data_IF_278578031582
#
_entry.id   IF_278578031582
#
_cell.length_a   1.000
_cell.length_b   1.000
_cell.length_c   1.000
_cell.angle_alpha   90.00
_cell.angle_beta   90.00
_cell.angle_gamma   90.00
#
_symmetry.space_group_name_H-M   'P 1'
#
loop_
_entity.id
_entity.type
_entity.pdbx_description
1 polymer ?
#
# COMPACT_ATOMS: atom_id res chain seq x y z
N UNK A 1 11.27 4.90 16.15
CA UNK A 1 10.29 4.06 15.65
C UNK A 1 8.98 3.98 15.85
N UNK A 2 8.00 4.02 14.97
CA UNK A 2 6.78 3.87 15.54
C UNK A 2 6.64 1.98 15.37
N UNK A 3 6.34 1.73 16.71
CA UNK A 3 5.50 0.05 16.30
C UNK A 3 4.78 0.40 16.07
N UNK A 4 3.87 -0.73 15.10
CA UNK A 4 3.31 -0.99 14.38
C UNK A 4 1.93 -1.22 15.12
N UNK A 5 2.33 -2.47 16.20
CA UNK A 5 0.82 -2.78 16.99
C UNK A 5 0.37 -1.18 17.75
N UNK A 6 1.17 -0.40 18.03
CA UNK A 6 0.91 0.83 18.85
C UNK A 6 -0.31 1.57 17.89
N UNK A 7 0.58 1.69 16.90
CA UNK A 7 0.33 2.54 15.66
C UNK A 7 -1.40 2.06 14.87
N UNK A 8 -1.58 0.61 15.37
CA UNK A 8 -3.11 0.66 15.14
C UNK A 8 -3.81 0.35 16.13
N UNK A 9 -2.90 0.43 16.89
CA UNK A 9 -4.23 0.41 18.77
C UNK A 9 -4.19 1.64 18.45
N UNK A 10 -3.63 2.91 18.79
CA UNK A 10 -4.02 4.43 18.67
C UNK A 10 -5.34 4.52 17.41
N UNK A 11 -4.60 4.05 16.19
CA UNK A 11 -5.63 4.06 15.69
C UNK A 11 -7.45 3.48 15.62
N UNK A 12 -7.02 2.40 16.11
CA UNK A 12 -9.01 2.22 16.80
C UNK A 12 -9.45 2.62 17.66
N UNK A 13 -8.80 3.29 18.79
CA UNK A 13 -8.77 3.93 20.23
C UNK A 13 -9.42 5.72 19.30
N UNK A 14 -8.61 5.79 18.43
CA UNK A 14 -9.15 7.04 17.83
C UNK A 14 -10.33 7.15 17.27
N UNK A 15 -10.38 6.02 16.24
CA UNK A 15 -11.66 5.93 15.74
C UNK A 15 -13.42 5.60 16.69
N UNK A 16 -12.59 4.82 17.61
CA UNK A 16 -13.66 4.88 18.44
C UNK A 16 -14.43 6.41 19.05
N UNK A 17 -13.05 6.98 19.65
CA UNK A 17 -13.58 8.59 20.61
C UNK A 17 -13.92 9.08 19.27
N UNK A 18 -13.59 9.01 18.28
CA UNK A 18 -13.96 9.45 17.08
C UNK A 18 -15.40 9.66 16.91
N UNK A 19 -15.68 8.21 16.76
CA UNK A 19 -17.45 8.12 16.25
C UNK A 19 -17.90 8.43 17.67
N UNK A 20 -18.06 8.41 18.82
CA UNK A 20 -18.27 8.74 20.33
C UNK A 20 -18.86 10.33 20.25
N UNK A 21 -17.39 10.70 19.59
CA UNK A 21 -18.20 12.28 19.80
C UNK A 21 -18.81 12.67 18.49
N UNK A 22 -18.22 12.17 17.91
CA UNK A 22 -19.58 13.12 16.01
C UNK A 22 -21.15 12.20 16.72
N UNK A 23 -21.12 11.37 17.04
CA UNK A 23 -22.50 10.72 17.60
C UNK A 23 -23.07 12.07 19.07
N UNK A 24 -22.13 12.07 20.03
CA UNK A 24 -22.77 12.89 21.12
C UNK A 24 -22.73 14.50 20.32
N UNK A 25 -22.15 15.15 19.35
CA UNK A 25 -22.32 16.42 18.88
C UNK A 25 -23.53 16.78 18.45
N UNK A 26 -23.72 15.37 17.25
CA UNK A 26 -24.88 15.40 16.67
C UNK A 26 -26.40 15.32 17.52
N UNK A 27 -26.14 14.40 18.58
CA UNK A 27 -27.21 14.47 19.18
C UNK A 27 -27.81 15.73 20.57
N UNK A 28 -26.32 16.11 20.22
CA UNK A 28 -26.77 17.43 21.19
C UNK A 28 -26.90 18.58 20.67
N UNK A 29 -26.50 18.89 19.23
CA UNK A 29 -27.18 19.76 18.19
C UNK A 29 -28.84 19.26 17.91
N UNK A 30 -29.13 18.50 17.85
CA UNK A 30 -30.52 17.74 17.33
C UNK A 30 -31.88 18.02 18.55
N UNK A 31 -30.60 17.67 19.79
CA UNK A 31 -31.72 18.29 21.54
C UNK A 31 -31.81 19.79 21.02
N UNK A 32 -30.89 20.30 21.01
CA UNK A 32 -31.10 22.21 21.22
C UNK A 32 -31.94 22.22 20.14
N UNK A 33 -32.07 22.18 19.01
CA UNK A 33 -33.20 22.07 18.06
C UNK A 33 -34.13 21.78 18.44
N UNK A 34 -34.17 20.90 18.85
CA UNK A 34 -35.99 20.33 19.06
C UNK A 34 -36.66 20.99 20.60
N UNK A 35 -35.54 21.11 21.75
CA UNK A 35 -35.99 21.26 22.71
C UNK A 35 -35.84 22.66 22.89
N UNK A 36 -35.19 23.33 22.75
CA UNK A 36 -34.79 24.88 22.74
C UNK A 36 -36.09 25.11 22.46
N UNK A 37 -36.46 25.83 21.16
CA UNK A 37 -38.34 26.16 21.47
C UNK A 37 -39.28 25.73 22.48
N UNK A 38 -38.88 24.52 23.06
CA UNK A 38 -40.40 24.55 23.44
C UNK A 38 -40.10 24.56 25.59
N UNK A 39 -38.96 24.69 25.63
CA UNK A 39 -38.70 25.42 26.89
C UNK A 39 -38.29 26.51 27.42
N UNK A 40 -38.75 27.44 26.48
CA UNK A 40 -38.69 29.21 26.20
C UNK A 40 -37.41 29.07 26.61
N UNK A 41 -36.00 28.53 25.91
CA UNK A 41 -34.68 28.87 26.49
C UNK A 41 -34.11 30.00 25.57
N UNK A 42 -34.28 30.98 25.14
CA UNK A 42 -34.35 32.22 25.18
C UNK A 42 -32.68 31.92 24.44
N UNK A 43 -31.87 33.20 24.63
CA UNK A 43 -30.51 32.71 24.53
C UNK A 43 -29.95 31.82 24.63
N UNK A 44 -29.87 30.90 25.51
CA UNK A 44 -29.18 30.00 26.42
C UNK A 44 -29.34 28.94 25.14
N UNK A 45 -30.12 28.38 24.89
CA UNK A 45 -29.95 27.18 23.40
C UNK A 45 -29.21 27.79 22.18
N UNK A 46 -29.21 28.95 22.23
CA UNK A 46 -28.80 29.44 20.72
C UNK A 46 -26.96 29.51 21.12
N UNK A 47 -26.37 30.10 22.72
CA UNK A 47 -25.20 29.87 22.40
C UNK A 47 -24.76 29.01 22.99
N UNK A 48 -25.45 27.72 23.42
CA UNK A 48 -24.85 26.03 23.47
C UNK A 48 -24.67 25.83 21.95
N UNK A 49 -25.79 25.88 21.17
CA UNK A 49 -25.67 25.42 19.07
C UNK A 49 -24.28 26.17 19.04
N UNK A 50 -24.34 27.23 19.36
CA UNK A 50 -22.99 28.03 18.48
C UNK A 50 -21.43 27.65 19.29
N UNK A 51 -21.93 27.13 20.36
CA UNK A 51 -20.73 26.39 20.82
C UNK A 51 -20.41 25.24 20.68
N UNK A 52 -21.71 24.39 20.40
CA UNK A 52 -20.96 23.01 19.77
C UNK A 52 -20.75 23.07 18.30
N UNK A 53 -21.06 24.28 17.55
CA UNK A 53 -20.75 24.53 15.87
C UNK A 53 -18.84 24.78 15.90
N UNK A 54 -18.49 25.76 16.80
CA UNK A 54 -17.28 26.26 17.25
C UNK A 54 -16.43 25.22 17.54
N UNK A 55 -16.68 24.11 18.43
CA UNK A 55 -16.00 22.99 18.51
C UNK A 55 -16.10 22.33 17.40
N UNK A 56 -16.74 21.90 16.69
CA UNK A 56 -17.50 21.06 15.52
C UNK A 56 -15.78 21.72 14.78
N UNK A 57 -15.97 23.29 14.57
CA UNK A 57 -15.27 23.75 13.63
C UNK A 57 -13.56 23.80 13.60
N UNK A 58 -13.53 23.70 15.25
CA UNK A 58 -12.01 23.62 15.47
C UNK A 58 -11.60 22.15 15.83
N UNK A 59 -12.57 21.43 15.99
CA UNK A 59 -12.03 19.67 15.38
C UNK A 59 -11.91 19.34 13.87
N UNK A 60 -12.84 20.41 13.44
CA UNK A 60 -12.45 19.65 11.81
C UNK A 60 -11.31 20.59 11.17
N UNK A 61 -11.03 21.82 11.89
CA UNK A 61 -9.85 22.75 11.15
C UNK A 61 -8.35 21.30 11.40
N UNK A 62 -8.20 21.18 12.58
CA UNK A 62 -7.22 20.05 13.24
C UNK A 62 -7.31 18.96 12.44
N UNK A 63 -8.30 18.15 12.40
CA UNK A 63 -8.24 17.29 11.21
C UNK A 63 -7.46 17.32 10.01
N UNK A 64 -7.71 18.62 9.70
CA UNK A 64 -7.29 19.19 8.08
C UNK A 64 -5.92 19.44 8.19
N UNK A 65 -5.45 19.93 9.15
CA UNK A 65 -4.00 19.93 9.07
C UNK A 65 -3.18 18.96 9.47
N UNK A 66 -3.60 17.87 10.26
CA UNK A 66 -3.53 16.32 10.43
C UNK A 66 -3.34 15.76 8.75
N UNK A 67 -4.04 15.95 8.24
CA UNK A 67 -4.39 15.23 6.82
C UNK A 67 -3.11 15.60 6.01
N UNK A 68 -2.84 17.18 5.84
CA UNK A 68 -2.02 17.84 5.02
C UNK A 68 -0.28 17.48 5.62
N UNK A 69 -0.11 17.37 6.68
CA UNK A 69 1.15 16.99 7.47
C UNK A 69 1.86 15.16 6.49
N UNK A 70 0.85 14.55 6.08
CA UNK A 70 0.77 13.48 5.52
C UNK A 70 1.02 13.37 3.72
N UNK A 71 0.39 14.51 3.20
CA UNK A 71 0.27 14.92 1.59
C UNK A 71 1.70 14.61 0.82
N UNK A 72 2.90 15.18 1.58
CA UNK A 72 4.27 15.03 1.01
C UNK A 72 4.70 13.54 1.20
N UNK A 73 4.15 12.80 2.36
CA UNK A 73 5.06 11.59 2.16
C UNK A 73 5.21 10.70 1.37
N UNK A 74 4.34 10.33 0.06
CA UNK A 74 4.75 9.72 -0.96
C UNK A 74 5.98 10.15 -1.65
N UNK A 75 5.72 11.08 -1.62
CA UNK A 75 7.39 12.13 -2.29
C UNK A 75 8.65 12.03 -1.40
N UNK A 76 8.20 11.78 0.07
CA UNK A 76 9.50 11.61 0.73
C UNK A 76 10.29 10.34 0.40
N UNK A 77 9.08 9.43 0.75
CA UNK A 77 9.17 7.47 0.69
C UNK A 77 10.00 7.82 -0.80
N UNK A 78 9.53 8.08 -1.60
CA UNK A 78 10.21 7.99 -3.23
C UNK A 78 11.67 8.56 -3.27
N UNK A 79 12.02 9.76 -2.63
CA UNK A 79 13.45 10.15 -2.28
C UNK A 79 14.22 9.67 -1.70
N UNK A 80 13.48 8.30 -0.84
CA UNK A 80 14.36 7.76 0.24
C UNK A 80 14.83 8.51 1.64
N UNK A 81 13.77 9.79 1.89
CA UNK A 81 13.91 10.56 2.76
C UNK A 81 12.81 9.34 4.13
N UNK A 82 13.24 8.35 4.50
CA UNK A 82 12.64 7.56 5.43
C UNK A 82 12.32 8.16 6.41
N UNK A 83 13.34 8.95 7.57
CA UNK A 83 12.79 9.27 8.97
C UNK A 83 11.88 10.40 8.82
N UNK A 84 12.04 11.09 7.81
CA UNK A 84 11.35 12.61 7.67
C UNK A 84 10.11 11.72 7.32
N UNK A 85 9.85 11.23 6.48
CA UNK A 85 7.94 10.64 6.09
C UNK A 85 8.17 9.99 7.55
N UNK A 86 8.65 9.31 8.27
CA UNK A 86 8.26 8.62 9.50
C UNK A 86 7.73 9.47 10.32
N UNK A 87 8.76 10.73 10.35
CA UNK A 87 8.29 12.01 11.69
C UNK A 87 6.99 12.77 10.96
N UNK A 88 6.66 12.48 10.20
CA UNK A 88 5.37 12.92 9.31
C UNK A 88 3.95 12.41 9.85
N UNK A 89 4.41 11.42 9.42
CA UNK A 89 3.49 10.38 9.46
C UNK A 89 2.88 9.55 10.99
N UNK A 90 4.16 10.16 11.81
CA UNK A 90 3.77 9.95 13.35
C UNK A 90 2.89 10.66 13.80
N UNK A 91 3.54 12.44 13.50
CA UNK A 91 3.16 13.08 13.95
C UNK A 91 1.47 13.34 13.67
N UNK A 92 1.61 12.78 11.88
CA UNK A 92 -0.34 12.57 11.90
C UNK A 92 -0.90 12.41 12.63
N UNK A 93 -0.60 10.51 13.09
CA UNK A 93 -1.06 9.40 13.96
C UNK A 93 -1.12 9.73 15.01
N UNK A 94 -0.34 10.85 15.74
CA UNK A 94 -0.59 11.22 17.29
C UNK A 94 -1.78 12.17 17.09
N UNK A 95 -1.82 13.39 16.07
CA UNK A 95 -2.76 14.24 16.17
C UNK A 95 -4.60 13.16 15.68
N UNK A 96 -5.00 14.61 16.95
CA UNK A 96 -6.71 13.72 16.75
C UNK A 96 -7.21 13.98 15.65
N UNK A 97 -8.07 13.38 14.98
CA UNK A 97 -8.56 13.75 14.18
C UNK A 97 -10.23 13.36 14.24
N UNK A 98 -10.93 14.07 14.04
CA UNK A 98 -12.48 13.68 13.83
C UNK A 98 -12.84 12.59 12.75
N UNK A 99 -11.69 12.88 11.20
CA UNK A 99 -11.96 12.75 10.46
C UNK A 99 -11.39 10.97 10.11
N UNK A 100 -12.15 10.14 9.85
CA UNK A 100 -11.81 8.80 9.82
C UNK A 100 -10.74 8.62 8.48
N UNK A 101 -11.42 9.45 7.18
CA UNK A 101 -10.22 9.40 6.13
C UNK A 101 -8.95 9.70 6.36
N UNK A 102 -8.69 10.95 6.78
CA UNK A 102 -7.36 11.35 7.16
C UNK A 102 -6.30 9.92 8.34
N UNK A 103 -6.76 9.72 8.99
CA UNK A 103 -6.35 8.29 9.68
C UNK A 103 -5.65 6.85 8.90
N UNK A 104 -7.14 6.82 7.95
CA UNK A 104 -6.73 5.75 7.13
C UNK A 104 -5.65 5.92 6.12
N UNK A 105 -5.47 6.90 5.65
CA UNK A 105 -4.46 7.68 4.66
C UNK A 105 -3.55 7.78 5.36
N UNK A 106 -3.04 8.57 6.41
CA UNK A 106 -1.79 8.06 7.29
C UNK A 106 -1.73 6.53 7.74
N UNK A 107 -2.21 5.96 8.33
CA UNK A 107 -1.92 4.00 8.30
C UNK A 107 -1.29 3.73 7.02
N UNK A 108 -2.15 4.08 5.56
CA UNK A 108 -1.41 3.57 4.48
C UNK A 108 -0.39 3.90 4.23
N UNK A 109 -0.31 5.57 4.56
CA UNK A 109 1.33 5.37 4.35
C UNK A 109 2.25 4.91 5.14
N UNK A 110 2.56 5.06 5.95
CA UNK A 110 2.63 3.98 7.10
C UNK A 110 3.17 2.26 6.71
N UNK A 111 1.93 2.16 6.15
CA UNK A 111 2.21 0.76 5.08
C UNK A 111 3.43 0.84 4.16
N UNK A 112 3.51 1.82 3.04
CA UNK A 112 4.05 2.22 2.46
C UNK A 112 5.59 2.46 3.01
N UNK A 113 5.73 2.88 3.39
CA UNK A 113 7.37 3.63 4.49
C UNK A 113 7.75 2.20 4.65
N UNK A 114 6.96 0.84 5.40
CA UNK A 114 7.45 0.06 6.02
C UNK A 114 7.83 -0.77 4.71
N UNK A 115 7.26 -0.88 3.79
CA UNK A 115 7.21 -1.44 2.37
C UNK A 115 8.70 -1.06 1.88
N UNK A 116 8.60 0.33 1.66
CA UNK A 116 9.98 0.66 1.17
C UNK A 116 11.41 0.56 1.89
N UNK A 117 10.99 0.77 3.02
CA UNK A 117 12.29 0.05 4.25
C UNK A 117 12.42 -1.82 4.16
N UNK A 118 11.74 -2.48 3.52
CA UNK A 118 11.88 -3.83 3.24
C UNK A 118 11.43 -4.49 4.72
N UNK A 119 10.80 -3.71 5.28
CA UNK A 119 9.90 -4.39 6.54
C UNK A 119 8.62 -4.90 6.19
N UNK A 120 8.93 -5.69 5.41
CA UNK A 120 7.85 -7.10 4.74
C UNK A 120 6.24 -7.01 5.61
N UNK A 121 6.92 -7.76 7.01
CA UNK A 121 5.65 -8.33 7.41
C UNK A 121 4.55 -6.94 8.27
N UNK A 122 5.81 -6.08 8.60
CA UNK A 122 5.09 -5.02 9.59
C UNK A 122 4.11 -4.36 8.12
N UNK A 123 4.47 -3.90 7.21
CA UNK A 123 3.87 -3.54 5.90
C UNK A 123 2.29 -4.02 5.74
N UNK A 124 2.82 -5.49 5.81
CA UNK A 124 1.53 -6.54 5.43
C UNK A 124 0.65 -6.39 6.60
N UNK A 125 0.96 -6.27 7.96
CA UNK A 125 0.18 -6.03 8.82
C UNK A 125 -0.62 -4.94 8.89
N UNK A 126 -0.07 -4.04 8.59
CA UNK A 126 -1.08 -2.71 8.55
C UNK A 126 -1.97 -2.61 7.07
N UNK A 127 -1.42 -3.24 6.14
CA UNK A 127 -2.33 -3.79 4.56
C UNK A 127 -3.43 -4.31 5.22
N UNK A 128 -3.47 -5.41 6.24
CA UNK A 128 -4.85 -6.45 6.29
C UNK A 128 -5.12 -5.26 7.92
N UNK A 129 -4.76 -4.96 8.89
CA UNK A 129 -5.26 -3.80 9.25
C UNK A 129 -6.30 -2.94 8.72
N UNK A 130 -5.85 -2.10 7.48
CA UNK A 130 -6.37 -1.19 6.74
C UNK A 130 -7.73 -2.03 5.82
N UNK A 131 -7.69 -3.42 5.56
CA UNK A 131 -8.64 -4.07 4.52
C UNK A 131 -10.24 -4.53 5.67
N UNK A 132 -9.74 -4.68 6.81
CA UNK A 132 -10.82 -4.61 8.00
C UNK A 132 -11.51 -3.66 8.43
N UNK A 133 -11.24 -2.33 7.76
CA UNK A 133 -12.08 -0.93 8.04
C UNK A 133 -12.86 -1.03 7.21
N UNK A 134 -14.03 -0.47 7.20
CA UNK A 134 -14.83 0.45 6.09
C UNK A 134 -14.30 1.36 5.44
N UNK A 135 -13.70 1.43 4.12
CA UNK A 135 -13.38 2.59 3.87
C UNK A 135 -14.02 3.57 3.35
N UNK A 136 -15.27 3.44 3.47
CA UNK A 136 -16.00 5.06 2.79
C UNK A 136 -16.22 5.51 1.80
N UNK A 137 -15.43 6.54 2.27
CA UNK A 137 -15.10 7.88 0.61
C UNK A 137 -13.69 7.67 0.39
N UNK A 138 -12.98 6.48 1.05
CA UNK A 138 -11.90 6.02 0.83
C UNK A 138 -11.70 4.78 -0.18
N UNK A 139 -12.71 4.09 -0.71
CA UNK A 139 -13.00 2.90 -1.20
C UNK A 139 -11.30 2.98 -2.16
N UNK A 140 -10.93 3.91 -2.73
CA UNK A 140 -9.91 4.06 -4.01
C UNK A 140 -8.57 3.06 -3.38
N UNK A 141 -8.07 3.20 -1.42
CA UNK A 141 -7.31 3.04 -0.99
C UNK A 141 -7.41 1.26 -0.93
N UNK A 142 -8.37 0.89 -1.20
CA UNK A 142 -8.42 -1.25 -1.39
C UNK A 142 -7.78 -1.46 -2.19
N UNK A 143 -7.36 -0.98 -3.04
CA UNK A 143 -6.59 -1.42 -4.41
C UNK A 143 -5.27 -1.17 -4.05
N UNK A 144 -4.63 -0.28 -4.11
CA UNK A 144 -3.34 -0.04 -3.63
C UNK A 144 -3.02 -0.50 -2.75
N UNK A 145 -3.76 -0.43 -1.63
CA UNK A 145 -3.35 -1.34 0.47
C UNK A 145 -3.32 -3.13 -0.28
N UNK A 146 -3.98 -3.49 -1.51
CA UNK A 146 -4.19 -5.13 -1.46
C UNK A 146 -2.95 -5.08 -2.57
N UNK A 147 -2.60 -4.69 -3.45
CA UNK A 147 -1.10 -4.61 -4.33
C UNK A 147 -0.13 -4.32 -3.55
N UNK A 148 0.03 -3.63 -2.39
CA UNK A 148 0.99 -3.81 -1.70
C UNK A 148 1.24 -4.79 -0.69
N UNK A 149 0.03 -5.38 -0.54
CA UNK A 149 -0.06 -6.55 0.34
C UNK A 149 0.28 -7.76 -0.61
N UNK A 150 -0.17 -7.85 -1.63
CA UNK A 150 0.28 -8.93 -2.66
C UNK A 150 1.72 -9.13 -2.69
N UNK A 151 2.67 -7.74 -3.06
CA UNK A 151 3.56 -7.88 -2.47
C UNK A 151 4.72 -7.99 -1.80
N UNK A 152 4.15 -7.36 -0.25
CA UNK A 152 4.55 -8.15 0.94
C UNK A 152 4.45 -9.64 1.07
N UNK A 153 3.64 -10.14 0.75
CA UNK A 153 3.08 -11.92 0.82
C UNK A 153 4.40 -12.54 -0.05
N UNK A 154 4.38 -12.07 -1.35
CA UNK A 154 5.29 -12.68 -2.20
C UNK A 154 7.19 -12.74 -1.48
N UNK A 155 7.03 -11.46 -0.53
CA UNK A 155 8.27 -11.42 -0.12
C UNK A 155 8.48 -12.16 1.02
N UNK A 156 7.28 -12.65 1.84
CA UNK A 156 7.52 -13.54 2.92
C UNK A 156 6.78 -14.95 2.61
N UNK A 157 6.74 -15.35 1.29
CA UNK A 157 7.04 -16.71 0.47
C UNK A 157 4.91 -16.92 1.17
N UNK A 158 4.76 -16.03 1.32
CA UNK A 158 2.80 -16.60 1.87
C UNK A 158 2.10 -16.70 0.61
N UNK A 159 2.67 -17.39 -0.03
CA UNK A 159 1.48 -17.85 -1.63
C UNK A 159 0.04 -18.03 -1.62
N UNK A 160 -0.35 -18.76 -0.31
CA UNK A 160 -1.65 -19.08 -0.22
C UNK A 160 -2.14 -17.37 0.01
N UNK A 161 -1.86 -16.37 0.46
CA UNK A 161 -2.32 -15.09 1.19
C UNK A 161 -1.93 -14.01 -0.38
N UNK A 162 -1.07 -14.65 -1.53
CA UNK A 162 -0.62 -13.68 -2.36
C UNK A 162 -1.68 -13.81 -3.41
N UNK A 163 -2.54 -15.27 -3.50
CA UNK A 163 -3.47 -16.10 -4.33
C UNK A 163 -4.72 -15.48 -4.33
N UNK A 164 -5.11 -15.19 -2.47
CA UNK A 164 -6.33 -14.42 -2.42
C UNK A 164 -6.44 -13.13 -2.59
N UNK A 165 -5.22 -12.23 -2.56
CA UNK A 165 -5.01 -11.05 -3.01
C UNK A 165 -5.23 -10.47 -4.27
N UNK A 166 -4.54 -11.71 -5.43
CA UNK A 166 -4.67 -11.77 -6.47
C UNK A 166 -6.51 -11.78 -7.13
N UNK A 167 -6.75 -12.98 -6.36
CA UNK A 167 -8.76 -12.95 -6.59
C UNK A 167 -9.56 -11.69 -6.37
N UNK A 168 -9.26 -11.30 -5.33
CA UNK A 168 -9.88 -10.16 -4.98
C UNK A 168 -9.86 -8.59 -5.98
N UNK A 169 -8.46 -9.40 -6.30
CA UNK A 169 -8.19 -7.26 -7.51
C UNK A 169 -8.83 -7.91 -8.68
N UNK A 170 -9.28 -9.33 -9.38
CA UNK A 170 -9.75 -9.69 -10.22
C UNK A 170 -11.29 -9.02 -10.00
N UNK A 171 -11.83 -9.15 -9.14
CA UNK A 171 -13.20 -8.66 -8.62
C UNK A 171 -13.35 -7.25 -8.73
N UNK A 172 -11.98 -6.46 -9.25
CA UNK A 172 -12.31 -4.65 -9.20
C UNK A 172 -12.11 -4.46 -10.58
N UNK A 173 -12.20 -3.06 -10.56
CA UNK A 173 -11.88 -2.46 -12.01
C UNK A 173 -10.60 -1.51 -11.32
N UNK A 174 -9.34 -2.03 -12.20
CA UNK A 174 -8.27 -1.75 -11.86
C UNK A 174 -7.96 -0.53 -12.99
N UNK A 175 -7.38 0.67 -12.45
CA UNK A 175 -6.65 1.76 -13.97
C UNK A 175 -5.34 1.30 -14.15
N UNK A 176 -4.83 1.23 -15.27
CA UNK A 176 -3.27 1.28 -16.17
C UNK A 176 -2.33 0.59 -15.19
N UNK A 177 -2.38 1.76 -14.25
CA UNK A 177 -1.05 1.41 -12.95
C UNK A 177 -0.96 0.22 -11.85
N UNK A 178 -2.17 0.08 -11.98
CA UNK A 178 -2.70 -1.04 -11.06
C UNK A 178 -2.69 -2.31 -11.76
N UNK A 179 -3.07 -2.36 -12.68
CA UNK A 179 -2.94 -3.81 -13.58
C UNK A 179 -1.78 -4.09 -14.11
N UNK A 180 -0.73 -3.19 -14.21
CA UNK A 180 0.49 -3.13 -14.43
C UNK A 180 1.06 -3.81 -13.70
N UNK A 181 0.79 -3.03 -12.47
CA UNK A 181 1.02 -3.70 -10.83
C UNK A 181 0.78 -5.46 -10.45
N UNK A 182 -0.37 -5.69 -10.86
CA UNK A 182 -1.35 -6.55 -10.74
C UNK A 182 -0.33 -7.78 -11.55
N UNK A 183 -0.07 -7.33 -12.95
CA UNK A 183 0.79 -8.28 -13.83
C UNK A 183 2.02 -8.48 -13.17
N UNK A 184 2.47 -7.83 -12.83
CA UNK A 184 3.88 -7.97 -12.38
C UNK A 184 3.52 -8.98 -11.09
N UNK A 185 2.82 -8.76 -10.04
CA UNK A 185 2.70 -9.70 -9.22
C UNK A 185 1.94 -10.76 -9.53
N UNK A 186 1.32 -11.18 -10.21
CA UNK A 186 0.55 -12.42 -10.95
C UNK A 186 1.82 -13.02 -11.76
N UNK A 187 2.95 -12.56 -12.39
CA UNK A 187 4.25 -12.94 -12.90
C UNK A 187 4.64 -13.82 -12.28
N UNK A 188 5.39 -13.17 -10.83
CA UNK A 188 6.29 -13.29 -9.96
C UNK A 188 5.35 -14.64 -9.43
N UNK A 189 4.14 -14.74 -8.56
CA UNK A 189 3.43 -15.46 -8.07
C UNK A 189 3.64 -16.71 -8.87
N UNK A 190 3.18 -16.86 -10.25
CA UNK A 190 3.43 -18.05 -11.39
C UNK A 190 5.05 -18.56 -11.22
N UNK A 191 5.63 -17.37 -11.12
CA UNK A 191 7.24 -18.62 -10.90
C UNK A 191 7.31 -18.83 -9.35
N UNK A 192 7.04 -18.26 -8.48
CA UNK A 192 7.20 -19.09 -7.32
C UNK A 192 6.62 -20.38 -7.08
N UNK A 193 5.71 -20.91 -7.69
CA UNK A 193 4.92 -21.73 -7.67
C UNK A 193 5.08 -22.65 -9.25
N UNK A 194 5.84 -21.89 -9.61
CA UNK A 194 6.28 -23.14 -10.75
C UNK A 194 5.73 -23.05 -11.90
N UNK A 195 5.03 -22.30 -12.25
CA UNK A 195 3.72 -22.40 -13.44
C UNK A 195 4.14 -21.90 -14.62
N UNK A 196 5.15 -21.69 -15.19
CA UNK A 196 5.77 -21.38 -16.35
C UNK A 196 5.31 -20.60 -17.50
N UNK A 197 4.96 -22.11 -18.13
CA UNK A 197 3.63 -22.49 -19.07
C UNK A 197 2.87 -20.73 -19.18
N UNK A 198 1.88 -21.02 -18.23
CA UNK A 198 1.06 -20.39 -18.11
C UNK A 198 1.70 -18.21 -17.59
N UNK A 199 2.84 -18.66 -17.82
CA UNK A 199 3.68 -17.57 -17.44
C UNK A 199 3.76 -16.70 -19.37
N UNK A 200 4.04 -17.31 -20.09
CA UNK A 200 4.54 -16.99 -21.19
C UNK A 200 3.08 -16.85 -21.97
N UNK A 201 1.77 -17.13 -21.51
CA UNK A 201 0.82 -17.27 -22.54
C UNK A 201 0.56 -15.30 -22.52
N UNK A 202 0.37 -14.86 -24.23
CA UNK A 202 0.17 -13.81 -24.42
C UNK A 202 1.62 -13.18 -23.78
N UNK A 203 2.93 -13.54 -23.87
CA UNK A 203 4.09 -13.07 -23.65
C UNK A 203 4.47 -11.82 -24.31
N UNK A 204 4.14 -11.67 -25.63
CA UNK A 204 4.90 -10.58 -26.45
C UNK A 204 3.68 -9.43 -25.49
N UNK A 205 1.91 -9.20 -25.50
CA UNK A 205 1.16 -8.40 -24.89
C UNK A 205 1.79 -7.98 -24.04
N UNK A 206 2.24 -8.66 -22.63
CA UNK A 206 3.28 -8.86 -21.09
C UNK A 206 4.77 -8.12 -21.40
N UNK A 207 5.29 -8.72 -22.61
CA UNK A 207 6.27 -7.46 -22.99
C UNK A 207 5.75 -5.96 -23.38
N UNK A 208 5.01 -5.96 -23.84
CA UNK A 208 4.72 -4.44 -24.52
C UNK A 208 3.94 -3.35 -23.22
N UNK A 209 3.49 -4.15 -22.42
CA UNK A 209 2.22 -3.90 -21.21
C UNK A 209 3.95 -3.32 -19.91
N UNK A 210 5.29 -4.31 -20.03
CA UNK A 210 6.05 -3.96 -19.57
C UNK A 210 6.93 -2.42 -19.39
N UNK A 211 6.57 -2.26 -20.79
CA UNK A 211 7.64 -1.15 -21.24
C UNK A 211 6.58 0.22 -21.24
N UNK A 212 5.35 0.71 -20.50
CA UNK A 212 4.74 1.28 -20.03
C UNK A 212 5.06 1.11 -18.23
N UNK A 213 5.73 0.18 -17.86
CA UNK A 213 6.25 0.55 -16.35
C UNK A 213 7.55 1.44 -16.08
N UNK A 214 7.84 1.79 -14.89
CA UNK A 214 8.80 1.87 -14.41
C UNK A 214 10.37 1.16 -14.73
N UNK A 215 11.48 1.90 -14.95
CA UNK A 215 12.66 0.99 -15.23
C UNK A 215 12.65 -0.59 -14.20
N UNK A 216 13.11 -0.59 -13.31
CA UNK A 216 12.81 -1.94 -12.49
C UNK A 216 11.68 -2.53 -12.02
N UNK A 217 10.51 -2.42 -12.41
CA UNK A 217 9.41 -3.14 -12.19
C UNK A 217 9.62 -3.95 -13.78
N UNK A 218 10.02 -2.95 -14.46
CA UNK A 218 9.92 -3.45 -16.30
C UNK A 218 11.01 -4.88 -16.31
N UNK A 219 12.26 -4.60 -15.82
CA UNK A 219 13.23 -5.18 -15.76
C UNK A 219 13.06 -6.64 -15.33
N UNK A 220 12.24 -6.30 -14.23
CA UNK A 220 12.16 -7.63 -12.68
C UNK A 220 10.89 -8.56 -13.75
N UNK A 221 9.80 -8.03 -14.53
CA UNK A 221 8.43 -8.83 -15.15
C UNK A 221 9.41 -9.25 -16.63
N UNK A 222 10.60 -8.58 -17.08
CA UNK A 222 10.87 -9.43 -18.35
C UNK A 222 11.84 -10.47 -17.70
N UNK A 223 12.72 -10.40 -16.65
CA UNK A 223 13.52 -11.48 -15.87
C UNK A 223 12.63 -12.56 -15.38
N UNK A 224 11.51 -12.44 -15.29
CA UNK A 224 10.85 -13.60 -14.94
C UNK A 224 9.67 -14.42 -16.22
N UNK A 225 9.91 -13.73 -16.53
CA UNK A 225 9.27 -14.27 -18.51
C UNK A 225 10.39 -14.82 -19.12
N UNK A 226 11.73 -13.90 -18.64
CA UNK A 226 12.98 -14.90 -19.36
C UNK A 226 13.33 -16.30 -18.32
N UNK A 227 13.00 -16.03 -17.41
CA UNK A 227 13.32 -17.61 -16.16
C UNK A 227 12.31 -18.78 -17.07
N UNK A 228 11.05 -17.63 -16.95
CA UNK A 228 10.14 -18.99 -17.55
C UNK A 228 10.26 -19.62 -19.04
N UNK A 229 10.32 -18.57 -19.69
CA UNK A 229 11.00 -19.20 -21.23
C UNK A 229 12.29 -20.36 -21.01
N UNK A 230 12.98 -19.97 -20.28
CA UNK A 230 14.41 -21.15 -19.67
C UNK A 230 14.12 -22.42 -19.69
N UNK A 231 12.92 -22.47 -18.34
CA UNK A 231 12.45 -23.44 -17.77
C UNK A 231 11.45 -24.22 -18.94
N UNK A 232 11.15 -23.74 -19.36
CA UNK A 232 9.68 -24.31 -20.60
C UNK A 232 10.71 -25.04 -22.21
N UNK A 233 12.02 -24.27 -22.43
CA UNK A 233 13.00 -24.67 -23.01
C UNK A 233 13.08 -24.01 -24.32
N UNK A 234 12.21 -22.53 -24.07
CA UNK A 234 12.85 -21.45 -25.42
C UNK A 234 13.41 -20.69 -25.18
N UNK A 235 14.75 -21.17 -25.42
CA UNK A 235 16.05 -20.56 -25.08
C UNK A 235 16.73 -19.01 -25.85
N UNK A 236 16.22 -18.79 -27.20
CA UNK A 236 16.30 -18.02 -27.50
C UNK A 236 15.21 -16.40 -27.12
N UNK A 237 14.47 -17.19 -26.69
CA UNK A 237 13.66 -16.05 -26.38
C UNK A 237 13.59 -15.52 -24.72
N UNK A 238 14.47 -16.75 -23.91
CA UNK A 238 14.87 -16.03 -22.82
C UNK A 238 16.45 -15.09 -22.69
N UNK A 239 16.94 -15.44 -23.66
CA UNK A 239 18.20 -14.29 -24.13
C UNK A 239 18.08 -13.18 -23.99
N UNK A 240 16.71 -12.95 -25.68
CA UNK A 240 16.72 -11.71 -25.52
C UNK A 240 16.05 -11.23 -24.19
N UNK A 241 15.05 -11.73 -23.64
CA UNK A 241 13.75 -11.02 -22.26
C UNK A 241 15.11 -10.63 -21.22
N UNK A 242 16.32 -11.68 -21.33
CA UNK A 242 17.38 -11.72 -20.28
C UNK A 242 17.92 -10.18 -20.75
N UNK A 243 18.65 -10.07 -21.56
CA UNK A 243 19.42 -8.88 -22.63
C UNK A 243 18.46 -7.43 -22.15
N UNK A 244 17.15 -7.63 -22.73
CA UNK A 244 16.20 -6.15 -21.99
C UNK A 244 16.13 -6.12 -20.46
N UNK A 245 15.95 -6.84 -19.93
CA UNK A 245 16.26 -6.63 -18.33
C UNK A 245 17.26 -6.29 -17.94
N UNK A 246 18.30 -6.13 -18.64
CA UNK A 246 20.00 -6.24 -18.12
C UNK A 246 19.87 -4.23 -18.80
N UNK A 247 19.22 -3.91 -19.77
CA UNK A 247 19.46 -3.00 -20.54
C UNK A 247 18.58 -2.23 -19.51
N UNK A 248 17.62 -2.11 -18.46
CA UNK A 248 17.05 -1.42 -17.75
C UNK A 248 17.35 -1.15 -16.03
N UNK A 249 18.05 -2.27 -15.81
CA UNK A 249 18.50 -2.29 -14.06
C UNK A 249 19.82 -3.71 -14.16
N UNK A 250 20.81 -3.13 -13.37
CA UNK A 250 21.72 -4.32 -13.12
C UNK A 250 21.49 -5.43 -12.62
N UNK A 251 21.86 -7.00 -13.49
CA UNK A 251 21.97 -8.19 -13.22
C UNK A 251 21.43 -8.01 -11.47
N UNK A 252 22.80 -7.91 -10.56
CA UNK A 252 22.98 -8.16 -9.55
C UNK A 252 21.76 -7.98 -8.33
N UNK A 253 21.19 -6.53 -8.53
CA UNK A 253 20.17 -5.87 -8.01
C UNK A 253 18.69 -6.25 -7.86
N UNK A 254 18.88 -7.32 -9.06
CA UNK A 254 17.38 -7.87 -9.50
C UNK A 254 17.60 -9.71 -8.38
N UNK A 255 18.43 -9.93 -8.34
CA UNK A 255 18.87 -11.27 -7.63
C UNK A 255 18.75 -10.77 -6.48
N UNK A 256 19.47 -10.04 -6.00
CA UNK A 256 18.85 -9.50 -4.29
C UNK A 256 17.51 -8.88 -3.82
N UNK A 257 16.60 -8.76 -5.13
CA UNK A 257 15.66 -8.47 -4.55
C UNK A 257 14.46 -10.07 -4.78
N UNK A 258 15.26 -11.03 -5.80
CA UNK A 258 14.55 -11.53 -5.87
C UNK A 258 15.44 -12.98 -6.24
N UNK A 259 16.00 -13.78 -5.43
CA UNK A 259 16.82 -14.93 -5.02
C UNK A 259 16.65 -15.87 -6.48
N UNK A 260 15.10 -16.05 -6.56
CA UNK A 260 15.14 -16.88 -7.61
C UNK A 260 15.08 -16.24 -9.13
N UNK A 261 15.72 -15.33 -9.52
CA UNK A 261 16.07 -14.84 -10.31
C UNK A 261 17.34 -15.12 -11.09
N UNK A 262 18.22 -15.66 -9.39
CA UNK A 262 19.97 -16.42 -9.48
C UNK A 262 19.98 -17.11 -10.59
N UNK A 263 18.97 -18.13 -11.19
CA UNK A 263 19.02 -19.52 -11.94
C UNK A 263 19.30 -18.26 -13.77
N UNK A 264 19.16 -17.57 -13.91
CA UNK A 264 19.27 -16.54 -15.07
C UNK A 264 20.47 -16.11 -15.29
N UNK A 265 21.40 -15.51 -14.04
CA UNK A 265 22.68 -14.77 -13.78
C UNK A 265 23.40 -16.10 -12.71
N UNK A 266 23.51 -17.31 -13.32
CA UNK A 266 24.38 -18.16 -12.15
C UNK A 266 26.40 -16.80 -12.21
N UNK A 267 26.67 -17.27 -10.85
CA UNK A 267 27.77 -16.34 -10.38
C UNK A 267 29.14 -17.04 -10.71
N UNK A 268 29.88 -15.86 -12.00
CA UNK A 268 30.65 -16.94 -12.31
C UNK A 268 31.57 -17.93 -11.99
N UNK A 269 32.04 -18.98 -12.60
CA UNK A 269 32.83 -20.59 -11.61
C UNK A 269 33.66 -19.24 -10.99
N UNK A 270 33.68 -20.13 -10.16
CA UNK A 270 34.93 -19.67 -8.86
C UNK A 270 36.04 -20.06 -9.77
N UNK A 271 36.74 -19.64 -10.27
CA UNK A 271 38.37 -19.89 -10.86
C UNK A 271 38.94 -21.03 -10.05
N UNK A 272 39.28 -22.26 -10.36
CA UNK A 272 39.40 -23.15 -9.36
C UNK A 272 40.18 -23.01 -8.72
N UNK A 273 40.42 -23.16 -7.20
CA UNK A 273 41.31 -23.61 -6.19
C UNK A 273 42.27 -25.26 -6.38
N UNK A 274 42.46 -25.32 -7.38
CA UNK A 274 43.87 -25.98 -7.59
C UNK A 274 43.97 -26.47 -6.10
N UNK A 275 44.14 -27.81 -5.85
CA UNK A 275 44.36 -28.63 -4.41
C UNK A 275 46.26 -28.44 -4.78
#
# INVERSE_FOLDING_TARGET
MISVQAAISRFRRDLTIGAVLRASLATGAVACLLVGPMVGAGYGGVLLLLAIVVVWTMLGYRSIQGSRLTADSPLLIASGRFDEAESRIDAALRSFSLFRPAKLLSLHHLALLRHAQRRWQESAQLCRALQRQRLGTLRGLGKPSTLVLADNLLHLGDLPGVFEAICRLYRQRLNLAEALTMMQIQTEYLACIGAFEPMLAQVWTKVQLAELMPPLPAARTQAFLALAAKKTGRIELSRWLRRRAEQLTDAPALVVERPILAELWPPPPQAGGNP
#
